data_IF_832067915684
#
_entry.id   IF_832067915684
#
_cell.length_a   1.000
_cell.length_b   1.000
_cell.length_c   1.000
_cell.angle_alpha   90.00
_cell.angle_beta   90.00
_cell.angle_gamma   90.00
#
_symmetry.space_group_name_H-M   'P 1'
#
loop_
_entity.id
_entity.type
_entity.pdbx_description
1 polymer ?
#
# COMPACT_ATOMS: atom_id res chain seq x y z
N UNK A 1 34.84 -41.83 3.40
CA UNK A 1 35.29 -40.40 2.87
C UNK A 1 34.03 -40.30 2.28
N UNK A 2 33.52 -38.78 3.12
CA UNK A 2 33.01 -37.18 2.15
C UNK A 2 31.88 -37.81 1.15
N UNK A 3 30.72 -38.32 1.41
CA UNK A 3 29.80 -37.20 0.90
C UNK A 3 29.36 -36.17 -0.59
N UNK A 4 27.89 -36.40 -0.67
CA UNK A 4 27.48 -35.73 -1.70
C UNK A 4 26.13 -35.73 -1.98
N UNK A 5 24.97 -35.11 -1.07
CA UNK A 5 23.63 -34.84 -1.52
C UNK A 5 24.05 -33.25 -1.92
N UNK A 6 23.39 -33.39 -3.29
CA UNK A 6 22.87 -32.56 -3.90
C UNK A 6 21.12 -31.84 -4.16
N UNK A 7 20.58 -31.56 -3.30
CA UNK A 7 18.98 -30.89 -3.59
C UNK A 7 19.37 -29.71 -3.72
N UNK A 8 18.31 -29.21 -5.47
CA UNK A 8 18.61 -27.86 -5.48
C UNK A 8 17.05 -27.72 -4.87
N UNK A 9 16.93 -26.86 -3.64
CA UNK A 9 15.69 -26.10 -3.21
C UNK A 9 16.26 -24.71 -3.50
N UNK A 10 15.39 -24.04 -4.50
CA UNK A 10 14.91 -22.59 -4.43
C UNK A 10 13.48 -22.54 -4.66
N UNK A 11 13.80 -21.75 -3.27
CA UNK A 11 12.22 -21.05 -2.36
C UNK A 11 10.62 -20.95 -3.12
N UNK A 12 9.91 -21.76 -2.59
CA UNK A 12 8.58 -21.68 -2.28
C UNK A 12 8.81 -19.74 -2.34
N UNK A 13 8.00 -18.74 -2.83
CA UNK A 13 7.29 -18.11 -2.82
C UNK A 13 7.02 -17.79 -1.52
N UNK A 14 7.37 -16.76 -0.64
CA UNK A 14 6.58 -16.40 1.07
C UNK A 14 5.18 -15.95 0.61
N UNK A 15 4.56 -16.40 0.26
CA UNK A 15 2.72 -16.48 -0.15
C UNK A 15 2.43 -16.07 1.52
N UNK A 16 2.80 -14.77 1.71
CA UNK A 16 2.57 -14.66 3.48
C UNK A 16 0.35 -14.74 3.21
N UNK A 17 0.30 -15.57 3.57
CA UNK A 17 -1.40 -15.88 4.04
C UNK A 17 -1.61 -14.30 5.25
N UNK A 18 -2.15 -13.81 4.83
CA UNK A 18 -2.68 -13.05 6.23
C UNK A 18 -3.69 -13.35 6.59
N UNK A 19 -4.06 -14.49 7.44
CA UNK A 19 -5.01 -14.75 7.69
C UNK A 19 -5.91 -14.04 8.60
N UNK A 20 -7.10 -13.23 8.06
CA UNK A 20 -7.82 -11.70 8.59
C UNK A 20 -8.23 -12.00 9.86
N UNK A 21 -7.55 -12.19 11.32
CA UNK A 21 -7.51 -12.10 12.19
C UNK A 21 -8.17 -10.12 12.76
N UNK A 22 -9.49 -9.50 13.17
CA UNK A 22 -9.97 -8.78 13.63
C UNK A 22 -8.92 -7.96 14.79
N UNK A 23 -8.08 -7.96 14.53
CA UNK A 23 -7.51 -6.22 15.46
C UNK A 23 -7.53 -5.23 14.61
N UNK A 24 -7.80 -4.44 15.29
CA UNK A 24 -7.97 -3.19 14.53
C UNK A 24 -6.23 -2.28 14.47
N UNK A 25 -6.40 -2.32 12.70
CA UNK A 25 -4.90 -1.70 12.50
C UNK A 25 -4.93 -0.51 11.79
N UNK A 26 -3.70 0.05 11.38
CA UNK A 26 -3.64 1.32 10.76
C UNK A 26 -3.21 0.53 9.86
N UNK A 27 -3.85 0.36 8.25
CA UNK A 27 -3.06 0.08 6.95
C UNK A 27 -4.24 -0.41 6.08
N UNK A 28 -3.63 -1.06 5.04
CA UNK A 28 -4.61 -1.68 3.65
C UNK A 28 -5.51 -2.54 3.87
N UNK A 29 -7.08 -2.26 3.77
CA UNK A 29 -8.04 -3.66 3.68
C UNK A 29 -8.31 -3.13 2.98
N UNK A 30 -8.43 -5.10 2.42
CA UNK A 30 -9.47 -5.56 1.34
C UNK A 30 -10.73 -5.45 1.21
N UNK A 31 -11.47 -5.07 0.13
CA UNK A 31 -12.67 -5.31 0.16
C UNK A 31 -12.93 -6.74 -1.15
N UNK A 32 -12.87 -7.59 -0.95
CA UNK A 32 -13.51 -8.85 -1.77
C UNK A 32 -14.88 -9.34 -2.50
N UNK A 33 -15.88 -8.19 -1.89
CA UNK A 33 -17.43 -8.36 -2.63
C UNK A 33 -17.20 -7.45 -3.58
N UNK A 34 -16.15 -6.72 -4.26
CA UNK A 34 -16.23 -6.18 -5.24
C UNK A 34 -15.25 -6.91 -6.53
N UNK A 35 -15.55 -7.21 -7.53
CA UNK A 35 -14.50 -7.48 -8.81
C UNK A 35 -14.69 -6.44 -9.95
N UNK A 36 -13.14 -6.04 -10.06
CA UNK A 36 -12.14 -6.27 -9.32
C UNK A 36 -11.93 -5.78 -8.07
N UNK A 37 -11.41 -6.48 -7.04
CA UNK A 37 -11.01 -6.53 -5.55
C UNK A 37 -10.86 -4.91 -5.49
N UNK A 38 -11.54 -4.32 -4.34
CA UNK A 38 -11.29 -2.99 -3.86
C UNK A 38 -10.67 -2.88 -2.54
N UNK A 39 -10.18 -1.97 -2.25
CA UNK A 39 -9.13 -1.63 -1.30
C UNK A 39 -9.05 0.06 -0.29
N UNK A 40 -8.77 -0.14 0.33
CA UNK A 40 -8.62 1.46 0.98
C UNK A 40 -7.61 1.45 2.15
N UNK A 41 -7.26 2.31 2.54
CA UNK A 41 -6.15 2.55 3.77
C UNK A 41 -7.25 2.94 4.95
N UNK A 42 -6.80 2.16 6.01
CA UNK A 42 -7.58 2.74 7.59
C UNK A 42 -6.20 3.24 8.42
N UNK A 43 -6.65 5.29 8.57
CA UNK A 43 -5.76 5.66 9.40
C UNK A 43 -5.91 5.63 10.99
N UNK A 44 -6.72 4.81 11.32
CA UNK A 44 -7.02 4.62 13.23
C UNK A 44 -7.31 3.45 13.02
N UNK A 45 -6.69 3.16 14.06
CA UNK A 45 -6.86 1.39 14.95
C UNK A 45 -7.87 0.76 14.54
N UNK A 46 -9.28 1.48 14.96
CA UNK A 46 -10.66 1.36 15.34
C UNK A 46 -11.35 1.11 13.70
N UNK A 47 -10.92 1.39 12.98
CA UNK A 47 -11.25 1.34 11.03
C UNK A 47 -12.59 2.17 11.14
N UNK A 48 -12.11 3.46 12.21
CA UNK A 48 -13.32 4.95 12.40
C UNK A 48 -13.23 6.00 11.20
N UNK A 49 -11.94 5.39 10.70
CA UNK A 49 -11.81 6.67 9.81
C UNK A 49 -10.51 6.21 8.57
N UNK A 50 -9.90 6.78 7.35
CA UNK A 50 -9.16 6.26 6.12
C UNK A 50 -8.82 7.55 5.37
N UNK A 51 -8.61 6.76 4.44
CA UNK A 51 -7.98 8.60 3.40
C UNK A 51 -9.30 8.03 2.49
N UNK A 52 -9.71 9.41 1.97
CA UNK A 52 -10.98 9.69 1.45
C UNK A 52 -10.63 10.56 1.09
N UNK A 53 -10.64 11.75 -0.40
CA UNK A 53 -11.04 13.07 -1.03
C UNK A 53 -12.06 13.85 -0.21
N UNK A 54 -11.92 15.01 -0.79
CA UNK A 54 -13.22 16.08 -0.38
C UNK A 54 -14.28 16.01 -1.67
N UNK A 55 -15.43 16.00 -1.55
CA UNK A 55 -16.72 15.23 -2.76
C UNK A 55 -15.80 16.08 -3.91
N UNK A 56 -16.51 15.02 -4.59
CA UNK A 56 -15.52 15.24 -6.32
C UNK A 56 -13.77 15.49 -6.37
N UNK A 57 -13.28 15.27 -5.20
CA UNK A 57 -12.06 15.39 -5.55
C UNK A 57 -10.60 14.22 -5.01
N UNK A 58 -9.93 14.31 -5.18
CA UNK A 58 -9.07 12.53 -4.72
C UNK A 58 -8.50 13.19 -3.42
N UNK A 59 -7.76 12.27 -2.69
CA UNK A 59 -6.73 12.74 -2.04
C UNK A 59 -5.68 11.45 -2.05
N UNK A 60 -4.05 12.21 -2.27
CA UNK A 60 -3.08 12.02 -2.46
C UNK A 60 -2.51 11.50 -0.85
N UNK A 61 -1.88 10.46 -0.79
CA UNK A 61 -1.31 9.71 0.57
C UNK A 61 0.10 9.30 0.20
N UNK A 62 1.01 9.29 0.99
CA UNK A 62 2.68 8.35 1.01
C UNK A 62 2.13 7.45 1.89
N UNK A 63 2.40 6.39 1.71
CA UNK A 63 2.33 5.20 2.44
C UNK A 63 3.73 4.27 2.36
N UNK A 64 3.99 3.98 3.14
CA UNK A 64 5.27 2.53 3.88
C UNK A 64 4.40 1.36 3.29
N UNK A 65 4.39 0.75 2.67
CA UNK A 65 3.48 -0.54 2.77
C UNK A 65 4.17 -1.33 2.76
N UNK A 66 5.62 -1.64 2.94
CA UNK A 66 6.37 -2.20 2.70
C UNK A 66 7.36 -2.54 4.27
N UNK A 67 7.31 -1.30 4.88
CA UNK A 67 8.03 -1.22 6.20
C UNK A 67 9.59 -1.23 5.85
N UNK A 68 10.13 -0.71 4.50
CA UNK A 68 11.35 -0.48 4.42
C UNK A 68 12.31 0.98 4.47
N UNK A 69 11.22 1.60 4.97
CA UNK A 69 11.14 3.27 5.04
C UNK A 69 11.62 4.31 4.13
N UNK A 70 10.92 3.68 2.55
CA UNK A 70 10.24 4.23 1.52
C UNK A 70 8.91 4.24 1.70
N UNK A 71 8.29 5.94 1.49
CA UNK A 71 6.68 5.74 1.00
C UNK A 71 6.46 5.58 -0.34
N UNK A 72 5.28 4.78 -1.00
CA UNK A 72 4.83 5.11 -2.07
C UNK A 72 4.01 5.73 -2.20
N UNK A 73 3.07 6.58 -3.19
CA UNK A 73 2.18 7.42 -3.32
C UNK A 73 0.78 6.55 -3.93
N UNK A 74 0.01 6.89 -3.03
CA UNK A 74 -1.55 6.25 -3.65
C UNK A 74 -2.26 6.99 -3.85
N UNK A 75 -3.57 7.33 -4.41
CA UNK A 75 -4.65 8.34 -4.75
C UNK A 75 -5.77 7.42 -4.49
N UNK A 76 -7.10 8.45 -3.76
CA UNK A 76 -8.08 7.88 -2.77
C UNK A 76 -9.08 9.06 -3.99
N UNK A 77 -10.28 8.36 -4.16
CA UNK A 77 -11.09 8.80 -4.48
C UNK A 77 -12.26 9.50 -2.70
N UNK A 78 -12.90 10.29 -3.34
CA UNK A 78 -14.02 10.82 -2.08
C UNK A 78 -14.99 9.80 -1.41
N UNK A 79 -15.03 8.82 -2.08
CA UNK A 79 -15.80 7.19 -1.61
C UNK A 79 -14.43 6.66 -1.01
N UNK A 80 -13.37 6.93 -0.73
CA UNK A 80 -12.34 6.54 -0.23
C UNK A 80 -11.65 5.09 -0.60
N UNK A 81 -12.08 4.63 -1.85
CA UNK A 81 -11.71 3.64 -2.12
C UNK A 81 -9.91 4.23 -2.95
N UNK A 82 -9.37 3.59 -3.18
CA UNK A 82 -8.07 3.41 -3.74
C UNK A 82 -8.70 3.46 -5.09
N UNK A 83 -7.57 4.29 -5.97
CA UNK A 83 -7.34 4.02 -7.43
C UNK A 83 -6.66 2.94 -8.25
N UNK A 84 -6.59 2.22 -8.92
CA UNK A 84 -5.81 1.61 -9.52
C UNK A 84 -6.28 0.96 -11.22
N UNK A 85 -4.78 1.27 -11.69
CA UNK A 85 -4.61 0.82 -13.55
C UNK A 85 -5.84 1.55 -13.98
N UNK A 86 -5.50 3.17 -13.93
CA UNK A 86 -6.57 4.60 -14.20
C UNK A 86 -5.89 5.73 -14.42
N UNK A 87 -6.26 6.43 -14.91
CA UNK A 87 -6.20 8.03 -14.95
C UNK A 87 -7.18 8.42 -13.56
N UNK A 88 -6.33 9.11 -12.63
CA UNK A 88 -6.82 9.65 -11.68
C UNK A 88 -7.39 11.23 -12.21
N UNK A 89 -8.79 11.24 -11.74
CA UNK A 89 -9.57 12.88 -11.79
C UNK A 89 -8.76 14.15 -11.63
N UNK A 90 -7.37 14.43 -11.34
CA UNK A 90 -6.95 15.45 -11.21
C UNK A 90 -5.40 14.85 -12.46
N UNK A 91 -5.44 14.19 -12.92
CA UNK A 91 -4.70 14.03 -14.29
C UNK A 91 -3.33 13.07 -14.62
N UNK A 92 -2.97 11.98 -13.21
CA UNK A 92 -2.10 11.67 -13.14
C UNK A 92 -2.35 9.72 -13.31
N UNK A 93 -1.02 8.84 -13.46
CA UNK A 93 -1.42 7.96 -13.75
C UNK A 93 -0.94 6.88 -12.42
N UNK A 94 -2.21 5.68 -11.78
CA UNK A 94 -1.68 4.80 -11.01
C UNK A 94 -1.41 3.56 -11.94
N UNK A 95 -0.74 2.39 -11.71
CA UNK A 95 -0.37 1.17 -12.02
C UNK A 95 -1.15 0.40 -11.35
N UNK A 96 -1.37 -0.86 -12.15
CA UNK A 96 -2.42 -2.03 -11.49
C UNK A 96 -2.38 -2.19 -9.52
N UNK A 97 -1.18 -1.85 -8.79
CA UNK A 97 -0.95 -1.58 -7.36
C UNK A 97 -1.52 -0.42 -6.98
N UNK A 98 -2.26 0.25 -7.65
CA UNK A 98 -2.79 1.95 -7.39
C UNK A 98 -1.41 2.54 -7.07
N UNK A 99 -0.12 2.52 -7.18
CA UNK A 99 1.11 3.53 -6.85
C UNK A 99 1.33 4.41 -8.14
N UNK A 100 0.99 5.57 -8.00
CA UNK A 100 1.50 6.75 -8.65
C UNK A 100 3.02 6.25 -9.85
N UNK A 101 2.86 6.57 -10.98
CA UNK A 101 3.82 6.33 -11.48
C UNK A 101 3.98 7.58 -12.82
N UNK A 102 5.49 8.04 -13.03
CA UNK A 102 5.60 9.30 -14.06
C UNK A 102 6.48 8.05 -14.85
N UNK A 103 6.02 7.99 -15.91
CA UNK A 103 6.55 7.32 -17.49
C UNK A 103 6.90 6.08 -16.93
N UNK A 104 5.72 5.61 -16.27
CA UNK A 104 6.06 3.71 -15.75
C UNK A 104 7.01 3.68 -14.47
N UNK A 105 7.79 4.66 -14.13
CA UNK A 105 8.42 4.74 -12.98
C UNK A 105 7.66 4.87 -11.58
N UNK A 106 7.66 3.76 -10.30
CA UNK A 106 7.11 4.08 -9.21
C UNK A 106 7.38 5.54 -8.14
N UNK A 107 6.83 6.17 -7.91
CA UNK A 107 7.34 7.83 -7.22
C UNK A 107 7.34 7.03 -5.40
N UNK A 108 8.49 7.22 -5.59
CA UNK A 108 9.06 7.05 -3.69
C UNK A 108 8.83 8.03 -2.83
N UNK A 109 9.29 8.41 -1.93
CA UNK A 109 10.40 9.27 -1.20
C UNK A 109 10.39 8.73 0.41
N UNK A 110 11.43 9.22 0.74
CA UNK A 110 11.84 8.31 2.42
C UNK A 110 10.84 8.67 3.18
N UNK A 111 10.48 8.40 3.38
CA UNK A 111 9.38 8.12 5.29
C UNK A 111 10.32 8.88 5.64
N UNK A 112 10.29 10.27 6.09
CA UNK A 112 10.85 10.97 7.20
C UNK A 112 10.40 10.56 8.50
N UNK A 113 11.51 9.59 9.11
CA UNK A 113 11.43 8.66 10.40
C UNK A 113 11.91 10.31 10.58
N UNK A 114 10.86 11.08 11.99
CA UNK A 114 11.08 11.66 12.76
C UNK A 114 11.89 10.85 13.95
N UNK A 115 13.43 10.61 13.92
CA UNK A 115 13.89 10.26 14.92
C UNK A 115 13.58 10.88 16.07
N UNK A 116 13.07 10.37 17.22
CA UNK A 116 12.58 10.72 18.51
C UNK A 116 13.47 11.50 18.83
N UNK A 117 14.20 12.47 18.85
CA UNK A 117 15.15 13.35 19.54
C UNK A 117 15.81 15.01 18.92
N UNK A 118 14.82 15.33 18.08
CA UNK A 118 15.33 16.56 17.68
C UNK A 118 14.45 17.57 18.12
N UNK A 119 14.36 18.11 19.10
CA UNK A 119 14.19 19.20 20.61
C UNK A 119 15.07 20.28 19.93
N UNK A 120 14.02 21.40 19.40
CA UNK A 120 14.58 22.76 19.18
C UNK A 120 14.91 23.26 20.58
#
# INVERSE_FOLDING_TARGET
>A
MKKALTVFAAAAMVSVMMASNAFAYIGWVRDTRFTPERWWYSTQDNFGDWYRGETGKVKWAWIDSNHDGLEECYCFGDDGWMKANQRTPDGYYVNEKGQWTVNGVVQTRSAHYYAPGTKK
#
